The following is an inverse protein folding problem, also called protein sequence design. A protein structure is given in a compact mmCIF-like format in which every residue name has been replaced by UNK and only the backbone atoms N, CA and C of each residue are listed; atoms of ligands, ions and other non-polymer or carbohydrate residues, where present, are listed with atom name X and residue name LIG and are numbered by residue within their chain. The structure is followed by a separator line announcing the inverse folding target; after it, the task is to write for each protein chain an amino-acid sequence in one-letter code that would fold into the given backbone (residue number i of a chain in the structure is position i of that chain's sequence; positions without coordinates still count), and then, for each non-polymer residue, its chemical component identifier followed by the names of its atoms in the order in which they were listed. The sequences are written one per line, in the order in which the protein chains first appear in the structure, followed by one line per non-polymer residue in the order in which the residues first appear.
data_IF_183803924919
#
_entry.id   IF_183803924919
#
_cell.length_a   1.000
_cell.length_b   1.000
_cell.length_c   1.000
_cell.angle_alpha   90.00
_cell.angle_beta   90.00
_cell.angle_gamma   90.00
#
_symmetry.space_group_name_H-M   'P 1'
#
loop_
_entity.id
_entity.type
_entity.pdbx_description
1 polymer ?
#
# COMPACT_ATOMS: atom_id res chain seq x y z
N UNK A 1 3.54 18.72 8.22
CA UNK A 1 4.82 18.03 8.54
C UNK A 1 5.55 19.28 9.01
N UNK A 2 5.87 20.93 8.45
CA UNK A 2 6.84 21.53 8.43
C UNK A 2 6.49 22.29 9.69
N UNK A 3 4.66 22.65 10.30
CA UNK A 3 4.44 23.41 11.10
C UNK A 3 4.54 22.78 12.44
N UNK A 4 4.40 21.41 12.76
CA UNK A 4 4.50 20.73 13.85
C UNK A 4 5.80 20.43 14.59
N UNK A 5 6.73 20.09 13.56
CA UNK A 5 8.08 20.05 13.66
C UNK A 5 8.97 21.38 14.78
N UNK A 6 8.60 22.27 13.52
CA UNK A 6 9.12 23.96 13.60
C UNK A 6 9.50 24.49 15.11
N UNK A 7 8.61 24.54 15.70
CA UNK A 7 8.61 24.91 17.67
C UNK A 7 9.73 23.81 17.95
N UNK A 8 9.88 22.55 17.96
CA UNK A 8 10.66 21.56 18.32
C UNK A 8 11.93 22.06 18.21
N UNK A 9 12.15 21.63 16.60
CA UNK A 9 13.68 22.06 16.39
C UNK A 9 14.20 23.81 16.56
N UNK A 10 13.22 24.56 16.67
CA UNK A 10 13.26 26.01 17.08
C UNK A 10 13.40 26.11 18.58
N UNK A 11 13.16 25.24 19.39
CA UNK A 11 13.72 25.47 20.86
C UNK A 11 14.93 24.49 20.81
N UNK A 12 15.42 23.63 20.38
CA UNK A 12 16.36 22.56 19.94
C UNK A 12 17.39 23.69 19.54
N UNK A 13 17.80 24.12 18.55
CA UNK A 13 18.57 24.97 18.11
C UNK A 13 18.63 26.34 19.08
N UNK A 14 18.19 26.81 19.92
CA UNK A 14 17.58 27.61 20.40
C UNK A 14 18.64 27.71 21.94
N UNK A 15 18.64 25.82 22.64
CA UNK A 15 19.45 25.73 23.86
C UNK A 15 20.50 25.34 23.12
N UNK A 16 20.99 24.71 22.02
CA UNK A 16 22.31 24.29 21.24
C UNK A 16 23.39 25.19 20.22
N UNK A 17 22.88 26.19 19.89
CA UNK A 17 23.62 27.39 19.83
C UNK A 17 24.47 27.90 20.61
N UNK A 18 24.23 28.53 21.71
CA UNK A 18 25.11 28.67 22.85
C UNK A 18 25.98 27.67 23.93
N UNK A 19 25.64 26.48 23.43
CA UNK A 19 26.87 25.60 23.46
C UNK A 19 27.48 25.31 22.68
N UNK A 20 27.59 25.61 21.62
CA UNK A 20 28.12 24.57 20.63
C UNK A 20 28.12 23.03 20.05
N UNK A 21 26.47 22.99 20.27
CA UNK A 21 26.27 21.37 20.36
C UNK A 21 24.79 21.41 19.41
N UNK A 22 25.07 22.40 18.15
CA UNK A 22 23.68 22.28 17.13
C UNK A 22 24.57 21.29 16.21
N UNK A 23 25.68 20.63 16.06
CA UNK A 23 25.75 20.07 14.71
C UNK A 23 24.80 18.92 14.56
N UNK A 24 25.09 17.96 15.85
CA UNK A 24 23.69 16.75 16.28
C UNK A 24 22.68 17.05 15.76
N UNK A 25 21.70 18.30 16.21
CA UNK A 25 20.35 18.58 15.99
C UNK A 25 20.21 19.15 14.76
N UNK A 26 21.06 19.35 13.68
CA UNK A 26 20.96 19.62 12.26
C UNK A 26 21.14 18.10 11.39
N UNK A 27 21.94 17.25 12.19
CA UNK A 27 21.87 16.22 11.31
C UNK A 27 20.80 15.29 11.68
N UNK A 28 20.63 15.26 12.60
CA UNK A 28 19.12 14.90 13.02
C UNK A 28 17.64 15.54 12.25
N UNK A 29 17.74 16.46 11.87
CA UNK A 29 16.73 17.58 11.24
C UNK A 29 16.97 17.31 9.89
N UNK A 30 18.43 16.99 9.50
CA UNK A 30 18.91 16.27 7.91
C UNK A 30 18.16 14.85 7.43
N UNK A 31 18.22 14.69 8.54
CA UNK A 31 18.37 12.79 8.64
C UNK A 31 16.94 12.40 8.63
N UNK A 32 15.84 13.76 9.71
CA UNK A 32 14.09 13.22 9.25
C UNK A 32 13.53 13.90 8.24
N UNK A 33 14.53 15.13 7.69
CA UNK A 33 14.00 15.65 6.52
C UNK A 33 14.23 14.75 5.14
N UNK A 34 15.23 14.14 5.08
CA UNK A 34 15.96 13.28 3.66
C UNK A 34 14.64 11.75 4.18
N UNK A 35 14.36 11.66 5.29
CA UNK A 35 13.47 10.00 5.61
C UNK A 35 11.92 10.51 5.13
N UNK A 36 11.93 11.79 5.54
CA UNK A 36 10.56 12.26 4.76
C UNK A 36 9.94 12.50 3.15
N UNK A 37 11.32 13.28 2.63
CA UNK A 37 11.42 13.09 1.14
C UNK A 37 11.44 12.24 0.87
N UNK A 38 12.23 11.17 1.32
CA UNK A 38 12.41 9.63 0.08
C UNK A 38 11.15 8.87 0.63
N UNK A 39 10.36 9.35 1.53
CA UNK A 39 9.07 8.72 1.49
C UNK A 39 7.99 9.40 1.26
N UNK A 40 7.87 10.56 0.56
CA UNK A 40 7.35 11.51 -0.02
C UNK A 40 7.54 11.10 -1.59
N UNK A 41 8.71 11.13 -2.15
CA UNK A 41 9.04 10.69 -3.61
C UNK A 41 8.73 8.98 -3.88
N UNK A 42 9.24 8.24 -2.38
CA UNK A 42 8.67 6.79 -3.11
C UNK A 42 6.72 6.75 -2.49
N UNK A 43 5.68 7.47 -2.07
CA UNK A 43 4.94 7.61 -2.53
C UNK A 43 4.37 8.18 -3.80
N UNK A 44 4.82 9.06 -4.16
CA UNK A 44 4.34 9.46 -5.76
C UNK A 44 4.92 8.72 -6.73
N UNK A 45 5.87 7.66 -6.60
CA UNK A 45 6.39 7.15 -8.04
C UNK A 45 5.40 5.69 -7.84
N UNK A 46 4.69 5.27 -6.30
CA UNK A 46 3.70 4.20 -6.56
C UNK A 46 2.85 4.61 -7.36
N UNK A 47 2.64 3.51 -8.46
CA UNK A 47 1.81 3.51 -9.28
C UNK A 47 1.58 2.10 -9.84
N UNK A 48 0.37 1.91 -10.82
CA UNK A 48 0.19 0.50 -11.54
C UNK A 48 -0.25 1.14 -12.87
N UNK A 49 0.39 0.58 -13.74
CA UNK A 49 -0.11 0.95 -15.39
C UNK A 49 -0.37 -0.63 -15.77
N UNK A 50 -1.45 -1.19 -16.39
CA UNK A 50 -1.98 -1.33 -16.88
C UNK A 50 -2.12 -1.46 -18.25
N UNK A 51 -2.16 -2.49 -18.96
CA UNK A 51 -2.27 -2.19 -20.93
C UNK A 51 -3.19 -4.04 -21.15
N UNK A 52 -3.30 -3.93 -22.44
CA UNK A 52 -3.44 -5.22 -23.21
C UNK A 52 -2.72 -6.11 -22.82
N UNK A 53 -1.65 -6.05 -23.30
CA UNK A 53 -0.21 -7.18 -22.58
C UNK A 53 -0.11 -7.66 -21.38
N UNK A 54 -0.50 -6.98 -20.41
CA UNK A 54 -0.34 -7.47 -18.89
C UNK A 54 -0.79 -6.08 -18.17
N UNK A 55 -0.01 -6.20 -16.74
CA UNK A 55 -0.40 -5.41 -15.56
C UNK A 55 1.32 -5.05 -15.13
N UNK A 56 2.04 -3.86 -15.33
CA UNK A 56 3.38 -3.30 -14.09
C UNK A 56 2.74 -2.57 -13.05
N UNK A 57 3.47 -3.34 -11.69
CA UNK A 57 3.52 -2.68 -10.61
C UNK A 57 4.85 -2.41 -10.22
N UNK A 58 4.59 -0.52 -10.08
CA UNK A 58 6.01 0.17 -9.15
C UNK A 58 5.85 -0.06 -7.90
N UNK A 59 6.15 -0.71 -6.65
CA UNK A 59 5.97 -0.66 -5.15
C UNK A 59 6.89 0.49 -4.77
N UNK A 60 6.09 0.47 -3.39
CA UNK A 60 7.22 1.73 -2.58
C UNK A 60 8.58 1.91 -2.59
N UNK A 61 9.33 0.89 -2.62
CA UNK A 61 10.89 0.85 -2.87
C UNK A 61 11.72 1.12 -4.08
N UNK A 62 10.45 1.50 -5.09
CA UNK A 62 10.72 1.48 -6.66
C UNK A 62 11.12 0.24 -7.17
N UNK A 63 10.82 -0.80 -6.67
CA UNK A 63 10.80 -1.91 -7.04
C UNK A 63 9.49 -2.19 -8.35
N UNK A 64 9.73 -2.83 -9.61
CA UNK A 64 8.97 -2.60 -10.94
C UNK A 64 8.77 -3.86 -11.13
N UNK A 65 7.54 -4.71 -10.54
CA UNK A 65 6.94 -5.93 -11.03
C UNK A 65 6.24 -5.93 -12.38
N UNK A 66 6.31 -6.50 -13.18
CA UNK A 66 5.72 -6.55 -14.30
C UNK A 66 5.57 -8.46 -14.54
N UNK A 67 3.94 -8.25 -15.02
CA UNK A 67 3.42 -9.65 -15.12
C UNK A 67 2.11 -9.41 -16.49
N UNK A 68 2.89 -10.62 -17.63
CA UNK A 68 1.71 -10.47 -18.94
C UNK A 68 0.69 -10.70 -18.62
N UNK A 69 -0.45 -10.47 -19.79
CA UNK A 69 -1.64 -10.42 -19.24
C UNK A 69 -2.37 -12.13 -19.50
N UNK A 70 -1.51 -13.24 -19.88
CA UNK A 70 -1.44 -14.75 -19.55
C UNK A 70 -0.86 -15.52 -18.62
N UNK A 71 -0.36 -14.81 -17.77
CA UNK A 71 -0.37 -15.10 -16.12
C UNK A 71 -1.25 -14.94 -15.56
N UNK A 72 -2.30 -13.76 -16.19
CA UNK A 72 -3.36 -13.20 -14.93
C UNK A 72 -4.98 -14.53 -15.34
N UNK A 73 -4.82 -15.10 -14.60
CA UNK A 73 -6.44 -15.93 -14.36
C UNK A 73 -7.27 -15.44 -13.77
N UNK A 74 -8.02 -14.42 -12.83
CA UNK A 74 -9.21 -13.91 -12.42
C UNK A 74 -8.39 -12.71 -11.59
N UNK A 75 -9.64 -11.25 -11.66
CA UNK A 75 -9.74 -10.65 -10.63
C UNK A 75 -10.98 -10.75 -9.15
N UNK A 76 -10.49 -10.62 -8.17
CA UNK A 76 -11.53 -10.31 -7.76
C UNK A 76 -11.70 -9.76 -6.76
N UNK A 77 -12.74 -9.01 -6.47
CA UNK A 77 -13.75 -7.63 -5.77
C UNK A 77 -14.05 -8.20 -4.69
N UNK A 78 -13.70 -7.27 -3.74
CA UNK A 78 -14.12 -7.40 -2.59
C UNK A 78 -14.15 -6.48 -1.35
N UNK A 79 -15.14 -6.26 -0.60
CA UNK A 79 -15.23 -5.19 0.47
C UNK A 79 -14.40 -6.08 2.00
N UNK A 80 -13.39 -5.38 2.33
CA UNK A 80 -12.90 -5.20 3.37
C UNK A 80 -13.27 -4.27 4.83
N UNK A 81 -13.26 -4.78 5.67
CA UNK A 81 -14.04 -4.09 6.83
C UNK A 81 -12.83 -3.42 7.31
N UNK A 82 -12.54 -2.05 7.97
CA UNK A 82 -11.81 -1.31 8.39
C UNK A 82 -11.71 -1.46 9.77
N UNK A 83 -11.40 -2.26 10.56
CA UNK A 83 -10.91 -3.11 11.80
C UNK A 83 -12.51 -3.10 12.67
N UNK A 84 -12.60 -2.05 13.65
CA UNK A 84 -13.67 -2.19 14.60
C UNK A 84 -14.90 -1.50 13.76
N UNK A 85 -14.99 -0.60 12.71
CA UNK A 85 -16.14 0.27 12.26
C UNK A 85 -16.47 -0.34 11.24
N UNK A 86 -17.58 -0.58 10.83
CA UNK A 86 -18.62 -0.34 9.74
C UNK A 86 -18.14 -0.10 8.52
N UNK A 87 -17.51 0.63 8.32
CA UNK A 87 -16.77 0.87 7.19
C UNK A 87 -16.05 -0.18 6.70
N UNK A 88 -16.50 0.21 4.87
CA UNK A 88 -15.79 -0.94 4.06
C UNK A 88 -14.55 -0.54 3.32
N UNK A 89 -14.13 -0.94 2.73
CA UNK A 89 -13.04 -0.58 1.46
C UNK A 89 -13.01 -2.08 0.59
N UNK A 90 -12.89 -1.02 -0.87
CA UNK A 90 -12.92 -2.00 -2.20
C UNK A 90 -11.58 -2.43 -2.17
N UNK A 91 -11.46 -3.97 -2.37
CA UNK A 91 -10.05 -4.52 -2.67
C UNK A 91 -10.06 -5.36 -3.90
N UNK A 92 -8.90 -5.14 -4.55
CA UNK A 92 -9.33 -5.28 -5.91
C UNK A 92 -7.98 -6.12 -5.75
N UNK A 93 -7.69 -7.34 -6.29
CA UNK A 93 -6.64 -8.56 -5.99
C UNK A 93 -6.97 -9.24 -7.82
N UNK A 94 -5.84 -8.88 -7.97
CA UNK A 94 -5.40 -10.03 -9.45
C UNK A 94 -4.76 -11.04 -8.79
N UNK A 95 -5.34 -11.93 -9.66
CA UNK A 95 -4.95 -13.26 -9.15
C UNK A 95 -4.46 -14.11 -10.92
N UNK A 96 -3.16 -15.13 -10.12
CA UNK A 96 -2.56 -15.45 -11.45
C UNK A 96 -3.38 -16.94 -11.66
N UNK A 97 -3.32 -17.55 -13.35
CA UNK A 97 -3.35 -18.46 -13.40
C UNK A 97 -2.68 -19.72 -12.13
N UNK A 98 -1.38 -19.40 -11.33
CA UNK A 98 -1.02 -19.83 -10.26
C UNK A 98 -1.71 -20.23 -9.06
N UNK A 99 -2.94 -19.43 -8.83
CA UNK A 99 -3.65 -19.06 -8.09
C UNK A 99 -3.13 -17.87 -7.12
N UNK A 100 -1.45 -17.50 -7.32
CA UNK A 100 -0.77 -16.76 -6.50
C UNK A 100 -1.61 -15.07 -6.64
N UNK A 101 -1.59 -14.16 -5.72
CA UNK A 101 -1.72 -13.12 -5.73
C UNK A 101 -0.58 -11.91 -6.69
N UNK A 102 -0.75 -11.24 -7.32
CA UNK A 102 0.10 -10.98 -8.52
C UNK A 102 0.06 -8.91 -8.39
N UNK A 103 -1.50 -8.18 -7.87
CA UNK A 103 -1.64 -7.15 -7.77
C UNK A 103 -2.73 -7.30 -6.83
N UNK A 104 -2.27 -6.05 -5.75
CA UNK A 104 -3.62 -5.61 -4.91
C UNK A 104 -3.65 -3.93 -5.26
N UNK A 105 -4.86 -3.60 -5.43
CA UNK A 105 -5.69 -2.29 -5.52
C UNK A 105 -6.18 -2.41 -4.42
N UNK A 106 -6.09 -1.06 -3.20
CA UNK A 106 -6.66 -1.00 -2.09
C UNK A 106 -7.56 0.44 -2.09
N UNK A 107 -9.15 0.21 -1.85
CA UNK A 107 -9.49 1.47 -2.03
C UNK A 107 -9.03 2.65 -1.41
N UNK A 108 -8.80 2.43 -0.25
CA UNK A 108 -8.02 4.06 0.47
C UNK A 108 -6.81 4.47 -0.12
N UNK A 109 -6.43 4.02 -1.59
CA UNK A 109 -5.38 4.71 -2.03
C UNK A 109 -6.07 4.33 -4.04
N UNK A 110 -6.20 3.87 -4.51
CA UNK A 110 -7.03 3.57 -6.06
C UNK A 110 -8.82 3.92 -5.54
N UNK A 111 -9.04 4.81 -6.76
CA UNK A 111 -10.63 5.10 -6.67
C UNK A 111 -11.26 3.58 -7.65
N UNK A 112 -12.39 3.51 -7.33
CA UNK A 112 -13.40 2.65 -8.03
C UNK A 112 -12.95 2.57 -9.45
N UNK A 113 -13.28 4.00 -10.35
CA UNK A 113 -13.22 3.77 -11.38
C UNK A 113 -11.66 3.37 -11.86
N UNK A 114 -10.72 3.56 -10.95
CA UNK A 114 -9.21 3.03 -11.46
C UNK A 114 -9.24 1.36 -11.39
N UNK A 115 -9.89 0.72 -10.38
CA UNK A 115 -10.26 -0.62 -10.54
C UNK A 115 -11.13 -1.23 -11.67
N UNK A 116 -12.35 -0.58 -12.46
CA UNK A 116 -12.76 -0.72 -13.11
C UNK A 116 -11.97 -0.46 -14.26
N UNK A 117 -11.37 0.12 -14.67
CA UNK A 117 -9.92 0.39 -16.02
C UNK A 117 -9.43 -0.78 -15.85
N UNK A 118 -8.66 -1.44 -14.64
CA UNK A 118 -8.02 -2.29 -15.00
C UNK A 118 -8.85 -3.64 -14.89
N UNK A 119 -10.01 -4.22 -14.60
CA UNK A 119 -10.70 -5.02 -14.97
C UNK A 119 -11.15 -4.81 -16.44
N UNK A 120 -11.26 -3.79 -16.82
CA UNK A 120 -11.86 -3.24 -18.48
C UNK A 120 -10.72 -4.00 -19.10
N UNK A 121 -8.98 -3.88 -18.88
CA UNK A 121 -8.60 -3.23 -19.73
C UNK A 121 -7.29 -4.77 -19.78
N UNK A 122 -7.72 -5.72 -18.36
CA UNK A 122 -6.97 -7.20 -17.99
C UNK A 122 -8.17 -8.35 -19.33
N UNK A 123 -9.33 -8.24 -19.07
CA UNK A 123 -10.53 -8.79 -19.54
C UNK A 123 -10.38 -10.57 -19.25
N UNK A 124 -10.06 -10.17 -17.64
CA UNK A 124 -10.04 -11.32 -17.22
C UNK A 124 -10.97 -11.52 -16.19
N UNK A 125 -11.75 -13.04 -15.94
CA UNK A 125 -12.78 -13.60 -15.25
C UNK A 125 -12.69 -12.18 -14.01
N UNK A 126 -14.03 -11.79 -13.57
CA UNK A 126 -14.47 -11.27 -12.31
C UNK A 126 -15.04 -11.62 -11.57
N UNK A 127 -14.83 -11.87 -10.30
CA UNK A 127 -15.49 -12.63 -9.19
C UNK A 127 -15.62 -11.63 -8.50
N UNK A 128 -17.09 -11.27 -8.02
CA UNK A 128 -17.44 -10.10 -7.25
C UNK A 128 -18.12 -10.73 -5.62
N UNK A 129 -17.12 -10.38 -4.82
CA UNK A 129 -17.79 -10.75 -3.69
C UNK A 129 -18.64 -9.98 -3.01
N UNK A 130 -20.00 -10.34 -2.67
CA UNK A 130 -20.91 -9.64 -2.69
C UNK A 130 -20.96 -9.07 -0.96
N UNK A 131 -20.28 -10.25 -0.29
CA UNK A 131 -20.32 -10.34 1.50
C UNK A 131 -19.36 -9.34 1.96
N UNK A 132 -18.96 -8.47 2.80
CA UNK A 132 -17.95 -7.86 3.43
C UNK A 132 -17.90 -8.90 3.83
N UNK A 133 -16.49 -9.00 3.87
CA UNK A 133 -15.55 -9.77 4.86
C UNK A 133 -14.46 -9.09 5.59
N UNK A 134 -14.22 -10.04 7.17
CA UNK A 134 -12.96 -9.53 7.85
C UNK A 134 -11.81 -9.63 7.21
N UNK A 135 -10.81 -9.11 7.66
CA UNK A 135 -9.59 -10.04 7.17
C UNK A 135 -8.98 -11.24 8.32
N UNK A 136 -10.04 -11.16 8.59
CA UNK A 136 -9.14 -12.55 9.56
C UNK A 136 -10.23 -13.52 8.66
N UNK A 137 -11.67 -13.29 7.95
CA UNK A 137 -12.24 -14.31 7.20
C UNK A 137 -11.67 -14.67 6.02
N UNK A 138 -11.29 -13.55 5.50
CA UNK A 138 -10.12 -13.23 3.83
C UNK A 138 -8.89 -14.58 4.13
N UNK A 139 -8.44 -14.41 5.84
CA UNK A 139 -7.07 -14.89 5.98
C UNK A 139 -7.48 -16.32 6.14
N UNK A 140 -8.86 -16.89 6.51
CA UNK A 140 -9.38 -18.01 6.82
C UNK A 140 -9.66 -18.93 5.14
N UNK A 141 -10.32 -18.11 4.12
CA UNK A 141 -10.89 -18.38 3.60
C UNK A 141 -9.94 -18.44 1.74
N UNK A 142 -8.69 -17.26 1.95
CA UNK A 142 -7.78 -17.15 0.57
C UNK A 142 -6.74 -16.76 1.63
N UNK A 143 -5.69 -17.49 2.24
CA UNK A 143 -4.49 -17.24 2.80
C UNK A 143 -3.26 -16.39 1.75
N UNK A 144 -3.21 -17.26 0.55
CA UNK A 144 -2.62 -16.82 -0.86
C UNK A 144 -3.12 -15.41 -0.69
N UNK A 145 -3.96 -14.87 -1.09
CA UNK A 145 -4.27 -13.19 -1.56
C UNK A 145 -3.65 -12.52 -0.27
N UNK A 146 -3.09 -12.36 0.68
CA UNK A 146 -2.87 -11.66 1.86
C UNK A 146 -1.15 -12.16 1.95
N UNK A 147 -0.23 -11.28 2.48
CA UNK A 147 0.87 -10.55 2.50
C UNK A 147 1.15 -11.63 3.43
N UNK A 148 2.45 -12.17 3.61
CA UNK A 148 2.85 -12.84 4.84
C UNK A 148 3.10 -12.63 6.00
N UNK A 149 3.70 -11.17 6.20
CA UNK A 149 3.03 -10.86 7.44
C UNK A 149 1.91 -10.50 8.32
N UNK A 150 0.84 -10.15 7.04
CA UNK A 150 -0.42 -10.23 7.05
C UNK A 150 -1.16 -11.30 7.83
N UNK A 151 -0.90 -12.43 7.47
CA UNK A 151 -0.98 -13.81 7.97
C UNK A 151 -0.85 -13.98 8.90
N UNK A 152 0.81 -13.71 9.83
CA UNK A 152 0.75 -13.80 11.07
C UNK A 152 0.58 -13.05 12.13
N UNK A 153 -0.23 -11.50 11.68
CA UNK A 153 -0.63 -10.60 12.67
C UNK A 153 -2.07 -10.79 12.71
N UNK A 154 -2.96 -11.46 12.06
CA UNK A 154 -4.22 -12.43 12.26
C UNK A 154 -4.08 -13.21 13.53
N UNK A 155 -3.22 -14.30 12.68
CA UNK A 155 -2.74 -15.10 13.82
C UNK A 155 -2.66 -14.92 15.11
N UNK A 156 -1.93 -14.01 15.66
CA UNK A 156 -1.41 -13.55 17.07
C UNK A 156 -2.57 -13.50 17.66
N UNK A 157 -3.53 -12.77 17.18
CA UNK A 157 -4.41 -11.88 18.22
C UNK A 157 -5.44 -12.97 18.50
N UNK A 158 -5.24 -14.08 18.96
CA UNK A 158 -6.00 -15.31 19.36
C UNK A 158 -5.74 -15.29 20.89
#
# INVERSE_FOLDING_TARGET
MLALFSPIFAVLYWLTVPEGTWLPVAVAQLGVTVVFGLGVVGFHRTGIWVDHSGITERGFFGRVDSYPAAEVGSILLLELYLGDALDTNAHLFVVGVDGRRLVRMRGQYYSHASMDTVIEQLGAPVVHVSEPMTLRELNRARPELLYWFERRLVDGAA
#
